data_IF_253180158730
#
_entry.id   IF_253180158730
#
_cell.length_a   1.000
_cell.length_b   1.000
_cell.length_c   1.000
_cell.angle_alpha   90.00
_cell.angle_beta   90.00
_cell.angle_gamma   90.00
#
_symmetry.space_group_name_H-M   'P 1'
#
loop_
_entity.id
_entity.type
_entity.pdbx_description
1 polymer ?
#
# COMPACT_ATOMS: atom_id res chain seq x y z
N UNK A 1 0.88 24.83 0.42
CA UNK A 1 0.12 24.02 -0.90
C UNK A 1 0.15 22.44 0.42
N UNK A 2 -1.11 22.33 0.18
CA UNK A 2 -1.73 20.78 0.82
C UNK A 2 -1.98 19.63 -0.17
N UNK A 3 -1.91 18.93 0.40
CA UNK A 3 -2.46 17.27 -0.45
C UNK A 3 -3.60 17.29 -0.09
N UNK A 4 -4.30 16.72 -1.73
CA UNK A 4 -5.46 16.87 -1.85
C UNK A 4 -6.05 15.75 -1.57
N UNK A 5 -7.23 15.47 -0.80
CA UNK A 5 -7.16 13.93 -0.46
C UNK A 5 -9.01 13.34 -1.31
N UNK A 6 -8.79 11.78 -2.06
CA UNK A 6 -10.14 11.99 -2.37
C UNK A 6 -11.34 11.11 -1.41
N UNK A 7 -10.69 10.58 -0.36
CA UNK A 7 -11.23 10.03 0.99
C UNK A 7 -10.32 10.34 2.07
N UNK A 8 -11.54 11.04 2.84
CA UNK A 8 -11.58 11.52 4.16
C UNK A 8 -11.15 10.91 5.73
N UNK A 9 -11.17 9.69 5.29
CA UNK A 9 -10.59 8.45 6.09
C UNK A 9 -9.23 8.07 5.95
N UNK A 10 -8.74 8.41 4.30
CA UNK A 10 -7.09 8.49 4.22
C UNK A 10 -6.78 9.79 4.86
N UNK A 11 -7.22 10.54 4.69
CA UNK A 11 -6.53 12.10 5.39
C UNK A 11 -6.61 11.74 7.09
N UNK A 12 -7.37 10.90 7.34
CA UNK A 12 -7.93 11.12 8.71
C UNK A 12 -6.65 9.95 9.44
N UNK A 13 -6.59 9.16 8.67
CA UNK A 13 -5.65 8.02 8.78
C UNK A 13 -4.17 8.52 8.97
N UNK A 14 -3.72 9.59 7.95
CA UNK A 14 -2.44 9.96 7.82
C UNK A 14 -2.46 10.98 9.09
N UNK A 15 -3.40 11.46 9.66
CA UNK A 15 -3.15 12.87 10.83
C UNK A 15 -3.12 11.93 11.65
N UNK A 16 -3.71 10.92 12.13
CA UNK A 16 -3.65 10.11 13.12
C UNK A 16 -2.39 8.95 13.58
N UNK A 17 -1.71 8.77 11.95
CA UNK A 17 -0.59 8.08 12.41
C UNK A 17 0.06 9.42 12.45
N UNK A 18 0.08 10.57 11.91
CA UNK A 18 1.16 11.87 12.20
C UNK A 18 1.56 12.16 13.63
N UNK A 19 0.35 12.35 14.58
CA UNK A 19 -0.09 12.54 16.11
C UNK A 19 0.59 11.65 16.86
N UNK A 20 0.18 10.10 16.57
CA UNK A 20 1.00 8.86 17.25
C UNK A 20 2.56 8.76 16.84
N UNK A 21 3.01 9.01 15.60
CA UNK A 21 4.39 8.80 15.29
C UNK A 21 5.43 9.72 15.45
N UNK A 22 4.70 11.30 15.03
CA UNK A 22 5.91 11.90 14.66
C UNK A 22 5.52 13.46 15.89
N UNK A 23 4.41 13.97 16.10
CA UNK A 23 3.95 15.20 16.38
C UNK A 23 2.49 14.72 17.45
N UNK A 24 2.45 14.58 18.48
CA UNK A 24 1.40 14.05 19.34
C UNK A 24 0.57 15.44 19.69
N UNK A 25 1.29 16.83 19.30
CA UNK A 25 1.51 18.09 20.19
C UNK A 25 0.14 18.65 18.57
N UNK A 26 0.44 17.87 17.29
CA UNK A 26 -0.48 18.55 16.21
C UNK A 26 -1.90 18.11 16.27
N UNK A 27 -2.45 19.82 16.37
CA UNK A 27 -4.15 20.10 16.28
C UNK A 27 -5.06 20.60 15.28
N UNK A 28 -3.74 20.25 14.27
CA UNK A 28 -3.83 20.56 12.44
C UNK A 28 -4.80 19.75 11.81
N UNK A 29 -5.75 20.31 10.94
CA UNK A 29 -6.17 19.44 9.85
C UNK A 29 -5.87 19.31 8.40
N UNK A 30 -4.43 20.32 7.99
CA UNK A 30 -4.29 20.11 6.64
C UNK A 30 -2.68 19.70 6.92
N UNK A 31 -3.20 18.59 5.63
CA UNK A 31 -1.57 18.16 5.83
C UNK A 31 -1.05 18.67 4.28
N UNK A 32 0.28 18.85 4.76
CA UNK A 32 1.58 19.15 3.42
C UNK A 32 2.33 18.48 2.74
N UNK A 33 2.96 18.32 1.88
CA UNK A 33 3.86 17.59 1.33
C UNK A 33 5.18 16.88 2.20
N UNK A 34 5.39 18.22 3.08
CA UNK A 34 6.25 18.15 3.53
C UNK A 34 6.57 16.98 5.34
N UNK A 35 4.91 17.00 5.07
CA UNK A 35 4.25 16.11 6.30
C UNK A 35 4.48 15.04 6.01
N UNK A 36 3.99 14.48 4.52
CA UNK A 36 3.86 12.95 3.89
C UNK A 36 5.31 12.84 3.62
N UNK A 37 6.24 13.82 3.19
CA UNK A 37 7.70 12.93 3.39
C UNK A 37 8.36 12.37 4.92
N UNK A 38 7.58 12.69 5.81
CA UNK A 38 8.11 12.22 7.27
C UNK A 38 8.40 11.13 7.52
N UNK A 39 6.97 10.19 6.87
CA UNK A 39 6.40 9.11 7.12
C UNK A 39 7.42 7.71 6.35
N UNK A 40 8.00 6.97 7.02
CA UNK A 40 8.98 5.74 6.59
C UNK A 40 7.94 4.54 6.89
N UNK A 41 6.59 4.64 8.05
CA UNK A 41 5.92 3.89 8.10
C UNK A 41 4.31 4.50 8.34
N UNK A 42 3.37 3.98 8.03
CA UNK A 42 1.93 4.03 7.74
C UNK A 42 1.13 2.98 8.47
N UNK A 43 0.25 2.45 9.63
CA UNK A 43 -0.80 1.72 9.81
C UNK A 43 -2.10 2.22 9.67
N UNK A 44 -2.50 1.84 8.54
CA UNK A 44 -3.93 2.52 8.30
C UNK A 44 -4.86 0.91 8.38
N UNK A 45 -4.85 0.10 8.80
CA UNK A 45 -6.00 -0.81 8.87
C UNK A 45 -6.94 -0.56 9.38
N UNK A 46 -8.32 -0.92 9.21
CA UNK A 46 -9.83 -0.58 9.69
C UNK A 46 -9.95 0.67 9.68
N UNK A 47 -9.56 1.38 8.57
CA UNK A 47 -9.87 3.28 8.59
C UNK A 47 -11.42 3.42 7.72
N UNK A 48 -11.54 2.50 6.62
CA UNK A 48 -12.70 2.27 6.10
C UNK A 48 -12.15 3.18 4.55
N UNK A 49 -10.72 2.53 4.02
CA UNK A 49 -10.49 3.70 3.30
C UNK A 49 -10.77 3.15 1.65
N UNK A 50 -11.30 3.86 0.68
CA UNK A 50 -11.89 3.79 -0.68
C UNK A 50 -10.83 4.39 -1.46
N UNK A 51 -10.08 5.11 -1.60
CA UNK A 51 -9.17 5.89 -2.63
C UNK A 51 -7.95 6.60 -2.07
N UNK A 52 -7.00 6.09 -2.70
CA UNK A 52 -5.52 6.65 -2.15
C UNK A 52 -5.16 7.70 -3.18
N UNK A 53 -5.63 8.86 -3.23
CA UNK A 53 -5.24 9.74 -3.76
C UNK A 53 -4.39 10.67 -2.44
N UNK A 54 -3.56 11.21 -2.76
CA UNK A 54 -2.39 11.84 -1.63
C UNK A 54 -1.49 11.01 -1.08
N UNK A 55 -1.59 9.73 -1.42
CA UNK A 55 -0.46 8.61 -0.67
C UNK A 55 0.98 9.01 -1.39
N UNK A 56 0.63 9.63 -2.89
CA UNK A 56 1.98 9.40 -3.88
C UNK A 56 3.04 10.54 -3.24
N UNK A 57 2.65 11.38 -2.32
CA UNK A 57 3.52 12.36 -1.44
C UNK A 57 4.43 11.67 -0.62
N UNK A 58 3.92 10.56 0.01
CA UNK A 58 4.92 9.94 1.01
C UNK A 58 5.89 9.06 0.44
N UNK A 59 7.11 9.91 -0.15
CA UNK A 59 7.62 9.44 -0.84
C UNK A 59 9.07 8.41 -0.19
N UNK A 60 9.53 8.66 1.13
CA UNK A 60 10.11 7.70 1.56
C UNK A 60 9.49 6.79 2.85
N UNK A 61 8.21 6.41 2.21
CA UNK A 61 7.39 4.88 2.67
C UNK A 61 7.88 4.23 2.36
N UNK A 62 7.93 3.03 3.73
CA UNK A 62 8.81 1.45 3.55
C UNK A 62 7.78 0.86 3.94
N UNK A 63 7.22 1.15 4.87
CA UNK A 63 5.86 -0.17 5.40
C UNK A 63 4.73 0.73 5.21
N UNK A 64 3.73 -0.19 4.37
CA UNK A 64 2.43 0.65 4.35
C UNK A 64 1.05 -0.71 4.54
N UNK A 65 0.54 -0.47 5.55
CA UNK A 65 -0.55 -1.12 6.22
C UNK A 65 -1.79 -0.77 6.22
N UNK A 66 -2.63 -1.35 5.15
CA UNK A 66 -4.10 -0.71 5.36
C UNK A 66 -4.83 -2.36 4.73
N UNK A 67 -4.67 -2.83 5.41
CA UNK A 67 -6.27 -3.87 5.67
C UNK A 67 -7.10 -3.80 5.92
N UNK A 68 -8.40 -4.48 5.32
CA UNK A 68 -9.94 -4.41 6.23
C UNK A 68 -10.34 -3.25 5.71
N UNK A 69 -9.89 -2.37 4.34
CA UNK A 69 -10.29 -1.35 3.57
C UNK A 69 -11.84 -1.61 2.74
N UNK A 70 -12.01 -0.89 1.84
CA UNK A 70 -12.45 -0.52 0.61
C UNK A 70 -11.68 -0.72 -0.51
N UNK A 71 -10.31 -0.47 -0.62
CA UNK A 71 -9.65 0.15 -1.77
C UNK A 71 -9.88 -0.54 -3.03
N UNK A 72 -10.08 -0.01 -4.00
CA UNK A 72 -9.88 -1.13 -5.16
C UNK A 72 -8.90 -0.34 -6.40
N UNK A 73 -8.66 0.69 -6.58
CA UNK A 73 -7.19 0.72 -7.31
C UNK A 73 -5.81 0.94 -6.01
N UNK A 74 -5.15 1.00 -6.51
CA UNK A 74 -3.76 1.16 -6.37
C UNK A 74 -2.74 1.79 -6.93
N UNK A 75 -3.36 2.48 -7.77
CA UNK A 75 -2.28 3.38 -8.81
C UNK A 75 -1.87 4.49 -8.25
N UNK A 76 -1.73 5.38 -6.92
CA UNK A 76 -1.38 6.05 -6.36
C UNK A 76 0.02 5.54 -5.84
N UNK A 77 0.06 4.29 -5.39
CA UNK A 77 1.23 3.51 -4.59
C UNK A 77 2.69 3.41 -5.90
N UNK A 78 2.10 3.71 -6.89
CA UNK A 78 3.27 3.80 -8.22
C UNK A 78 4.62 4.80 -7.94
N UNK A 79 4.21 5.39 -6.93
CA UNK A 79 5.09 7.06 -6.91
C UNK A 79 5.76 6.23 -5.71
N UNK A 80 5.89 5.28 -4.63
CA UNK A 80 6.13 5.05 -3.14
C UNK A 80 7.42 4.13 -3.78
N UNK A 81 7.99 4.82 -4.58
CA UNK A 81 9.36 3.81 -4.96
C UNK A 81 10.52 3.12 -4.08
N UNK A 82 10.02 3.35 -2.64
CA UNK A 82 10.83 3.07 -1.29
C UNK A 82 10.32 1.84 -0.15
N UNK A 83 8.75 1.73 -1.35
CA UNK A 83 8.43 0.28 -0.45
C UNK A 83 8.87 -1.34 -0.52
N UNK A 84 9.05 -1.50 0.86
CA UNK A 84 9.77 -2.62 1.37
C UNK A 84 8.79 -3.60 1.75
N UNK A 85 7.89 -3.28 2.17
CA UNK A 85 6.63 -4.32 3.33
C UNK A 85 5.49 -3.59 2.91
N UNK A 86 4.39 -4.05 2.09
CA UNK A 86 3.15 -4.32 1.33
C UNK A 86 1.75 -4.89 2.40
N UNK A 87 0.77 -4.44 2.86
CA UNK A 87 0.18 -5.27 2.97
C UNK A 87 -1.11 -4.31 2.76
N UNK A 88 -2.53 -5.47 1.95
CA UNK A 88 -3.61 -4.84 1.58
C UNK A 88 -4.60 -5.59 1.62
N UNK A 89 -4.32 -6.46 2.49
CA UNK A 89 -5.27 -7.72 2.58
C UNK A 89 -7.01 -7.16 2.74
N UNK A 90 -7.56 -7.94 1.84
CA UNK A 90 -9.30 -7.68 2.83
C UNK A 90 -9.87 -6.57 1.97
N UNK A 91 -9.35 -5.93 0.91
CA UNK A 91 -9.46 -5.04 -0.20
C UNK A 91 -10.30 -5.83 -1.10
N UNK A 92 -10.61 -4.58 -1.87
CA UNK A 92 -11.34 -4.99 -3.41
C UNK A 92 -10.21 -4.97 -4.57
N UNK A 93 -9.03 -4.99 -4.64
CA UNK A 93 -8.39 -4.68 -5.63
C UNK A 93 -8.16 -6.02 -6.63
N UNK A 94 -8.04 -5.33 -7.86
CA UNK A 94 -8.44 -6.21 -8.99
C UNK A 94 -6.87 -6.12 -9.56
N UNK A 95 -6.24 -5.05 -10.11
CA UNK A 95 -5.36 -4.54 -10.96
C UNK A 95 -4.44 -4.54 -10.06
N UNK A 96 -2.87 -4.78 -9.83
CA UNK A 96 -1.79 -4.64 -9.49
C UNK A 96 -0.49 -4.17 -9.79
N UNK A 97 -0.98 -3.88 -11.46
CA UNK A 97 -0.02 -3.62 -12.37
C UNK A 97 0.63 -2.19 -11.77
N UNK A 98 0.39 -1.49 -10.93
CA UNK A 98 0.99 -0.29 -9.98
C UNK A 98 2.30 -0.44 -9.20
N UNK A 99 2.33 -1.76 -9.07
CA UNK A 99 3.43 -2.60 -8.28
C UNK A 99 4.28 -2.84 -9.00
N UNK A 100 4.45 -2.56 -10.40
CA UNK A 100 6.05 -3.32 -11.03
C UNK A 100 7.12 -2.70 -11.25
N UNK A 101 7.28 -1.46 -10.49
CA UNK A 101 8.04 -0.43 -10.64
C UNK A 101 8.70 -0.50 -9.06
N UNK A 102 8.03 -1.11 -8.22
CA UNK A 102 8.72 -1.40 -6.34
C UNK A 102 9.48 -2.09 -6.38
N UNK A 103 10.75 -1.86 -6.90
CA UNK A 103 11.82 -2.85 -7.07
C UNK A 103 11.86 -3.50 -5.74
N UNK A 104 11.85 -2.53 -4.51
CA UNK A 104 12.33 -2.80 -3.03
C UNK A 104 11.29 -3.08 -2.32
N UNK A 105 9.99 -4.23 -2.98
CA UNK A 105 9.08 -5.08 -2.08
C UNK A 105 9.90 -6.23 -1.79
N UNK A 106 9.81 -6.27 -0.69
CA UNK A 106 10.35 -7.63 0.02
C UNK A 106 9.37 -8.68 0.61
N UNK A 107 8.01 -7.52 1.03
CA UNK A 107 7.54 -8.73 1.53
C UNK A 107 5.84 -7.90 1.21
N UNK A 108 4.74 -8.96 0.34
CA UNK A 108 3.62 -8.47 -0.28
C UNK A 108 2.42 -9.17 0.36
N UNK A 109 0.97 -8.65 0.82
CA UNK A 109 0.06 -9.56 1.78
C UNK A 109 -0.86 -8.27 0.79
N UNK A 110 -1.38 -9.50 -0.05
CA UNK A 110 -2.83 -9.53 -1.38
C UNK A 110 -3.79 -10.16 -0.92
N UNK A 111 -4.06 -10.97 0.23
CA UNK A 111 -4.84 -11.82 0.44
C UNK A 111 -6.50 -11.24 0.38
N UNK A 112 -7.07 -12.12 0.23
CA UNK A 112 -8.67 -11.76 -0.42
C UNK A 112 -9.10 -10.63 -0.73
N UNK A 113 -8.41 -10.45 -1.98
CA UNK A 113 -8.69 -9.28 -2.68
C UNK A 113 -9.60 -9.89 -3.74
N UNK A 114 -9.55 -9.22 -5.10
CA UNK A 114 -9.82 -9.84 -6.32
C UNK A 114 -8.86 -9.96 -7.74
N UNK A 115 -7.90 -10.22 -7.00
CA UNK A 115 -6.79 -10.64 -8.09
C UNK A 115 -7.14 -11.45 -9.26
N UNK A 116 -6.42 -11.41 -10.15
CA UNK A 116 -6.32 -12.38 -11.28
C UNK A 116 -4.87 -12.57 -11.70
N UNK A 117 -4.48 -11.96 -12.20
CA UNK A 117 -2.98 -11.46 -12.93
C UNK A 117 -2.22 -11.00 -11.71
N UNK A 118 -1.26 -11.89 -11.76
CA UNK A 118 0.05 -10.92 -11.01
C UNK A 118 1.49 -11.11 -12.08
N UNK A 119 1.35 -10.72 -13.22
CA UNK A 119 2.35 -10.32 -14.38
C UNK A 119 3.46 -9.21 -13.62
N UNK A 120 2.59 -8.36 -13.30
CA UNK A 120 3.11 -7.20 -12.38
C UNK A 120 4.79 -7.45 -11.61
N UNK A 121 4.61 -8.88 -10.86
CA UNK A 121 5.59 -9.44 -9.95
C UNK A 121 6.24 -10.15 -10.38
N UNK A 122 6.78 -10.16 -12.04
CA UNK A 122 7.37 -11.11 -12.83
C UNK A 122 8.93 -10.83 -12.11
N UNK A 123 9.28 -9.17 -12.35
CA UNK A 123 10.60 -8.61 -12.52
C UNK A 123 10.83 -8.13 -10.90
N UNK A 124 10.23 -8.34 -9.76
CA UNK A 124 10.09 -7.55 -8.38
C UNK A 124 11.23 -9.11 -7.92
N UNK A 125 12.65 -8.56 -8.13
CA UNK A 125 13.34 -9.77 -7.61
C UNK A 125 13.77 -10.37 -5.78
N UNK A 126 13.44 -8.65 -5.11
CA UNK A 126 13.82 -9.02 -3.98
C UNK A 126 12.32 -9.53 -3.10
N UNK A 127 11.12 -9.68 -3.27
CA UNK A 127 10.33 -10.44 -2.88
C UNK A 127 10.60 -11.52 -2.54
N UNK A 128 10.52 -11.91 -1.13
CA UNK A 128 10.70 -13.12 -0.28
C UNK A 128 9.93 -13.98 -0.28
N UNK A 129 8.45 -12.88 0.51
CA UNK A 129 7.33 -13.80 0.94
C UNK A 129 6.11 -12.93 0.30
N UNK A 130 5.40 -13.67 -0.05
CA UNK A 130 3.67 -13.15 -1.17
C UNK A 130 2.68 -14.07 0.09
N UNK A 131 1.74 -13.32 0.52
CA UNK A 131 0.45 -14.05 0.57
C UNK A 131 -0.26 -13.78 -0.50
N UNK A 132 -1.36 -14.37 -1.16
CA UNK A 132 -2.30 -14.86 -2.45
C UNK A 132 -3.73 -15.38 -1.85
N UNK A 133 -3.67 -15.42 -0.72
CA UNK A 133 -4.84 -16.76 -0.30
C UNK A 133 -6.14 -15.55 -0.68
N UNK A 134 -7.61 -16.57 -1.28
CA UNK A 134 -8.33 -15.58 -1.37
C UNK A 134 -8.55 -14.83 -2.44
N UNK A 135 -7.63 -15.20 -3.35
CA UNK A 135 -8.01 -14.33 -4.39
C UNK A 135 -7.77 -15.52 -5.83
N UNK A 136 -8.36 -15.22 -7.02
CA UNK A 136 -8.68 -16.05 -8.49
C UNK A 136 -7.82 -15.81 -9.34
N UNK A 137 -6.01 -16.29 -8.74
CA UNK A 137 -5.12 -16.21 -9.95
C UNK A 137 -4.92 -17.62 -10.43
N UNK A 138 -4.73 -17.73 -11.46
CA UNK A 138 -4.94 -18.78 -12.63
C UNK A 138 -3.32 -18.95 -13.08
N UNK A 139 -2.66 -18.10 -13.34
CA UNK A 139 -1.12 -18.14 -14.19
C UNK A 139 -1.04 -17.92 -12.72
N UNK A 140 0.42 -18.38 -12.05
CA UNK A 140 1.38 -17.79 -11.08
C UNK A 140 3.03 -18.63 -11.91
N UNK A 141 3.20 -18.47 -13.04
CA UNK A 141 4.86 -18.29 -13.10
C UNK A 141 5.42 -17.15 -12.73
N UNK A 142 4.86 -16.11 -12.89
CA UNK A 142 5.39 -14.66 -12.04
C UNK A 142 5.73 -15.03 -10.57
N UNK A 143 5.10 -15.89 -9.69
CA UNK A 143 5.63 -16.40 -8.88
C UNK A 143 6.65 -16.89 -8.38
N UNK A 144 6.88 -17.18 -9.56
CA UNK A 144 7.72 -19.08 -9.52
C UNK A 144 9.66 -18.66 -8.98
N UNK A 145 10.21 -17.31 -8.80
CA UNK A 145 11.43 -17.03 -7.66
C UNK A 145 10.49 -16.75 -6.30
N UNK A 146 9.91 -16.14 -6.27
CA UNK A 146 9.92 -15.85 -4.93
C UNK A 146 9.77 -17.19 -4.30
N UNK A 147 10.08 -17.08 -2.75
CA UNK A 147 10.84 -18.52 -1.63
C UNK A 147 8.99 -18.53 -0.85
N UNK A 148 8.55 -17.85 -0.43
CA UNK A 148 7.68 -18.44 0.69
C UNK A 148 6.09 -18.40 -0.09
N UNK A 149 5.43 -18.37 -0.59
CA UNK A 149 3.87 -18.12 -1.30
C UNK A 149 2.91 -18.96 -0.59
N UNK A 150 2.03 -18.02 0.73
CA UNK A 150 1.26 -18.51 0.96
C UNK A 150 -0.32 -18.52 -0.28
N UNK A 151 -0.96 -19.45 -0.26
CA UNK A 151 -1.89 -19.76 -1.02
C UNK A 151 -3.42 -20.16 -0.31
#
# INVERSE_FOLDING_TARGET
MFVKFECENLKKAIIDNYREKIDPAFDGQDVSPDMMEKFDLLDMNDYGITSLEGIQYAKNLRHLYMANNEISSIEPLRECGMLEILDFQKNQVEDIWPLELLRRLESLNIAHNKITDVMALNDIANIDSINISGNTIENRLPLRHIRFVKK
#
